data_IF_026275702118
#
_entry.id   IF_026275702118
#
_cell.length_a   1.000
_cell.length_b   1.000
_cell.length_c   1.000
_cell.angle_alpha   90.00
_cell.angle_beta   90.00
_cell.angle_gamma   90.00
#
_symmetry.space_group_name_H-M   'P 1'
#
loop_
_entity.id
_entity.type
_entity.pdbx_description
1 polymer ?
#
# COMPACT_ATOMS: atom_id res chain seq x y z
N UNK A 1 -19.24 -9.73 -8.56
CA UNK A 1 -18.03 -10.82 -8.96
C UNK A 1 -17.13 -9.95 -8.87
N UNK A 2 -15.50 -10.53 -7.88
CA UNK A 2 -14.13 -9.58 -7.73
C UNK A 2 -13.44 -10.73 -8.66
N UNK A 3 -12.78 -10.19 -9.57
CA UNK A 3 -11.68 -11.20 -10.09
C UNK A 3 -10.77 -11.94 -9.20
N UNK A 4 -10.19 -10.99 -8.50
CA UNK A 4 -9.34 -11.14 -7.62
C UNK A 4 -9.78 -12.35 -6.44
N UNK A 5 -11.47 -12.38 -5.87
CA UNK A 5 -11.69 -13.24 -4.96
C UNK A 5 -12.25 -14.17 -5.79
N UNK A 6 -12.39 -14.50 -6.75
CA UNK A 6 -12.86 -15.33 -7.06
C UNK A 6 -12.52 -16.16 -8.37
N UNK A 7 -10.88 -16.05 -8.86
CA UNK A 7 -10.28 -16.72 -9.23
C UNK A 7 -8.70 -16.40 -9.35
N UNK A 8 -8.46 -16.05 -7.76
CA UNK A 8 -6.94 -15.64 -7.75
C UNK A 8 -7.03 -15.90 -5.83
N UNK A 9 -5.95 -16.31 -5.65
CA UNK A 9 -5.17 -17.41 -4.18
C UNK A 9 -4.43 -16.14 -3.47
N UNK A 10 -4.69 -15.57 -2.29
CA UNK A 10 -3.83 -14.30 -1.62
C UNK A 10 -2.70 -15.54 -1.08
N UNK A 11 -1.39 -15.13 -1.12
CA UNK A 11 -0.42 -15.85 -1.10
C UNK A 11 1.07 -14.96 -0.62
N UNK A 12 1.79 -15.13 0.64
CA UNK A 12 2.67 -14.62 1.06
C UNK A 12 3.48 -14.74 -0.10
N UNK A 13 4.32 -13.15 -0.70
CA UNK A 13 5.26 -13.22 -1.49
C UNK A 13 6.68 -13.50 -0.74
N UNK A 14 6.92 -14.40 -1.02
CA UNK A 14 8.32 -15.32 -0.27
C UNK A 14 9.46 -15.53 -1.41
N UNK A 15 10.61 -16.33 -0.93
CA UNK A 15 11.64 -16.81 -1.39
C UNK A 15 11.07 -17.80 -2.70
N UNK A 16 10.87 -18.82 -2.01
CA UNK A 16 10.29 -19.69 -2.77
C UNK A 16 8.70 -19.65 -3.72
N UNK A 17 8.05 -18.33 -3.72
CA UNK A 17 6.65 -18.51 -4.38
C UNK A 17 7.93 -17.41 -5.80
N UNK A 18 8.69 -16.74 -5.26
CA UNK A 18 9.24 -15.74 -6.39
C UNK A 18 10.08 -17.05 -7.04
N UNK A 19 10.88 -17.62 -6.94
CA UNK A 19 11.42 -18.86 -7.79
C UNK A 19 11.02 -19.94 -8.83
N UNK A 20 9.55 -19.96 -8.07
CA UNK A 20 8.12 -20.76 -8.66
C UNK A 20 7.65 -20.48 -9.69
N UNK A 21 7.52 -18.95 -9.81
CA UNK A 21 6.66 -17.96 -10.13
C UNK A 21 7.17 -17.50 -11.41
N UNK A 22 6.75 -16.51 -12.51
CA UNK A 22 6.94 -16.12 -13.90
C UNK A 22 6.78 -14.90 -13.43
N UNK A 23 7.85 -14.51 -14.34
CA UNK A 23 7.92 -12.88 -14.44
C UNK A 23 7.29 -12.08 -13.73
N UNK A 24 7.25 -11.09 -12.85
CA UNK A 24 6.06 -10.28 -12.61
C UNK A 24 6.15 -8.60 -12.99
N UNK A 25 5.23 -8.40 -14.57
CA UNK A 25 5.63 -6.86 -14.98
C UNK A 25 4.03 -6.04 -14.76
N UNK A 26 4.26 -5.32 -13.92
CA UNK A 26 3.03 -4.33 -13.45
C UNK A 26 3.60 -2.64 -14.54
N UNK A 27 4.39 -2.87 -15.55
CA UNK A 27 4.65 -2.07 -16.37
C UNK A 27 5.55 -0.48 -15.79
N UNK A 28 6.17 -0.58 -14.34
CA UNK A 28 7.18 0.27 -13.76
C UNK A 28 8.15 -0.46 -13.30
N UNK A 29 9.21 -0.22 -13.99
CA UNK A 29 10.37 -0.55 -13.67
C UNK A 29 10.78 -0.66 -12.47
N UNK A 30 10.61 0.63 -11.67
CA UNK A 30 11.40 0.14 -10.20
C UNK A 30 10.57 -0.49 -9.29
N UNK A 31 8.81 -0.80 -9.42
CA UNK A 31 7.92 -2.34 -8.53
C UNK A 31 8.72 -3.00 -9.01
N UNK A 32 9.09 -3.25 -10.59
CA UNK A 32 9.58 -5.09 -11.08
C UNK A 32 11.00 -5.11 -10.34
N UNK A 33 11.99 -3.90 -10.36
CA UNK A 33 13.27 -4.42 -9.78
C UNK A 33 12.94 -4.68 -8.15
N UNK A 34 11.97 -4.11 -7.52
CA UNK A 34 11.89 -4.59 -6.13
C UNK A 34 11.36 -5.97 -5.89
N UNK A 35 9.99 -6.28 -6.62
CA UNK A 35 9.50 -7.70 -6.45
C UNK A 35 10.24 -8.39 -7.17
N UNK A 36 11.04 -8.49 -7.91
CA UNK A 36 12.28 -9.60 -8.45
C UNK A 36 13.63 -10.29 -7.97
N UNK A 37 14.11 -8.62 -6.85
CA UNK A 37 15.33 -8.60 -6.76
C UNK A 37 15.59 -8.14 -4.82
N UNK A 38 15.04 -7.29 -4.71
CA UNK A 38 15.07 -6.67 -3.18
C UNK A 38 13.34 -6.98 -2.27
N UNK A 39 12.76 -7.97 -2.66
CA UNK A 39 11.50 -8.48 -1.66
C UNK A 39 11.80 -9.19 -0.61
N UNK A 40 13.10 -9.82 -1.24
CA UNK A 40 13.66 -10.72 -0.54
C UNK A 40 14.58 -10.21 1.36
N UNK A 41 15.70 -9.67 0.19
CA UNK A 41 16.08 -8.89 1.14
C UNK A 41 15.74 -7.92 2.35
N UNK A 42 14.26 -7.06 2.00
CA UNK A 42 13.34 -6.16 2.50
C UNK A 42 13.03 -7.24 3.66
N UNK A 43 12.05 -8.28 3.01
CA UNK A 43 11.85 -9.24 4.07
C UNK A 43 12.50 -9.75 4.94
N UNK A 44 13.99 -10.10 4.87
CA UNK A 44 15.11 -11.04 5.63
C UNK A 44 14.85 -9.46 6.93
N UNK A 45 15.54 -8.67 6.55
CA UNK A 45 15.66 -7.47 7.44
C UNK A 45 14.78 -6.92 7.76
N UNK A 46 12.96 -7.59 8.12
CA UNK A 46 11.96 -7.55 9.03
C UNK A 46 11.31 -5.73 8.42
N UNK A 47 11.68 -5.02 7.51
CA UNK A 47 11.69 -3.78 7.08
C UNK A 47 9.73 -4.01 6.19
N UNK A 48 9.32 -4.36 5.86
CA UNK A 48 7.52 -4.95 5.46
C UNK A 48 7.56 -6.46 5.14
N UNK A 49 6.62 -6.64 4.78
CA UNK A 49 6.13 -8.26 4.43
C UNK A 49 5.05 -8.38 2.80
N UNK A 50 5.81 -8.91 2.34
CA UNK A 50 5.21 -8.62 0.58
C UNK A 50 3.71 -9.87 0.90
N UNK A 51 3.19 -9.50 -0.12
CA UNK A 51 1.91 -10.67 -0.68
C UNK A 51 1.49 -10.06 -2.00
N UNK A 52 1.05 -11.38 -2.22
CA UNK A 52 0.46 -11.11 -4.20
C UNK A 52 -0.91 -12.26 -4.07
N UNK A 53 -1.29 -11.74 -5.37
CA UNK A 53 -2.55 -12.79 -5.77
C UNK A 53 -1.82 -13.53 -6.76
N UNK A 54 -2.07 -15.23 -7.16
CA UNK A 54 -1.25 -16.01 -7.88
C UNK A 54 -2.97 -16.59 -8.37
N UNK A 55 -3.08 -16.59 -9.67
CA UNK A 55 -4.01 -17.07 -10.63
C UNK A 55 -4.51 -18.66 -10.32
N UNK A 56 -5.35 -18.94 -9.97
CA UNK A 56 -5.71 -20.12 -9.35
C UNK A 56 -5.98 -20.81 -10.92
N UNK A 57 -5.96 -20.73 -11.81
CA UNK A 57 -5.73 -21.40 -13.05
C UNK A 57 -4.19 -22.07 -13.29
N UNK A 58 -3.17 -21.16 -13.07
CA UNK A 58 -2.25 -20.93 -12.99
C UNK A 58 -1.80 -20.64 -12.26
N UNK A 59 -1.03 -21.21 -11.10
CA UNK A 59 -0.71 -20.56 -10.11
C UNK A 59 1.01 -19.88 -9.67
N UNK A 60 1.80 -19.78 -11.25
CA UNK A 60 3.29 -19.32 -11.60
C UNK A 60 2.65 -18.28 -12.10
N UNK A 61 1.33 -17.58 -12.14
CA UNK A 61 1.10 -16.17 -12.69
C UNK A 61 0.80 -15.32 -11.70
N UNK A 62 1.37 -14.40 -11.48
CA UNK A 62 1.24 -13.62 -10.18
C UNK A 62 0.27 -11.90 -10.88
N UNK A 63 -0.99 -12.28 -10.40
CA UNK A 63 -1.74 -10.94 -11.03
C UNK A 63 -1.79 -10.01 -10.47
N UNK A 64 -1.06 -9.57 -9.30
CA UNK A 64 -1.23 -8.30 -8.52
C UNK A 64 -0.03 -8.45 -7.19
N UNK A 65 0.73 -7.70 -7.13
CA UNK A 65 1.69 -8.23 -5.37
C UNK A 65 1.76 -6.60 -4.89
N UNK A 66 1.88 -6.42 -3.67
CA UNK A 66 2.06 -5.23 -2.93
C UNK A 66 2.75 -5.73 -1.32
N UNK A 67 3.31 -4.66 -0.78
CA UNK A 67 4.33 -4.77 0.68
C UNK A 67 3.50 -3.85 1.54
N UNK A 68 3.55 -4.27 3.00
CA UNK A 68 3.24 -3.59 3.95
C UNK A 68 4.00 -3.61 5.07
N UNK A 69 3.99 -2.43 5.84
CA UNK A 69 4.86 -2.49 6.74
C UNK A 69 4.18 -1.62 7.80
N UNK A 70 4.79 -1.90 9.25
CA UNK A 70 4.04 -1.01 10.46
C UNK A 70 4.41 0.39 10.02
N UNK A 71 3.79 1.21 10.63
CA UNK A 71 3.81 2.49 10.07
C UNK A 71 2.91 3.53 11.41
N UNK A 72 2.93 4.62 11.67
CA UNK A 72 2.01 5.71 12.42
C UNK A 72 2.33 7.08 11.93
N UNK A 73 1.28 7.42 12.07
CA UNK A 73 0.74 8.99 11.61
C UNK A 73 1.25 10.04 13.20
N UNK A 74 2.33 10.62 13.00
CA UNK A 74 2.84 11.71 13.86
C UNK A 74 1.84 12.98 14.17
N UNK A 75 1.44 13.05 14.81
CA UNK A 75 0.40 14.77 15.12
C UNK A 75 0.65 15.91 15.66
N UNK A 76 2.29 15.56 15.62
CA UNK A 76 2.83 16.81 16.31
C UNK A 76 3.11 17.79 15.28
N UNK A 77 3.30 16.94 13.95
CA UNK A 77 3.73 18.32 12.77
C UNK A 77 2.86 18.52 12.27
N UNK A 78 1.32 18.04 12.19
CA UNK A 78 0.69 18.07 11.57
C UNK A 78 -0.42 19.53 11.52
N UNK A 79 -0.64 20.16 10.54
CA UNK A 79 -1.38 21.39 10.61
C UNK A 79 -3.07 20.88 11.37
N UNK A 80 -3.37 21.94 12.07
CA UNK A 80 -4.34 22.14 12.91
C UNK A 80 -5.63 21.37 12.51
N UNK A 81 -5.81 21.77 10.54
CA UNK A 81 -6.76 21.36 10.31
C UNK A 81 -6.62 19.78 9.99
N UNK A 82 -5.43 19.22 9.82
CA UNK A 82 -5.55 17.65 9.22
C UNK A 82 -5.30 16.97 10.53
N UNK A 83 -4.36 17.72 11.78
CA UNK A 83 -4.72 16.86 13.58
C UNK A 83 -5.99 16.52 13.17
N UNK A 84 -6.72 17.89 13.20
CA UNK A 84 -8.13 17.46 13.94
C UNK A 84 -9.09 16.32 12.82
N UNK A 85 -8.70 16.31 11.93
CA UNK A 85 -9.06 15.05 11.03
C UNK A 85 -8.72 13.31 11.33
N UNK A 86 -7.24 13.44 11.95
CA UNK A 86 -6.78 12.64 12.23
C UNK A 86 -7.27 12.09 13.70
N UNK A 87 -7.77 12.87 14.70
CA UNK A 87 -8.01 12.54 15.69
C UNK A 87 -9.48 12.73 16.17
N UNK A 88 -10.45 12.85 14.67
CA UNK A 88 -12.03 12.72 14.90
C UNK A 88 -12.47 11.55 15.41
N UNK A 89 -13.64 11.19 16.29
CA UNK A 89 -13.95 10.06 16.45
C UNK A 89 -12.91 8.92 17.56
N UNK A 90 -11.90 9.54 17.77
CA UNK A 90 -10.75 8.91 18.49
C UNK A 90 -11.82 8.64 20.24
N UNK A 91 -12.03 7.38 20.33
CA UNK A 91 -12.31 7.88 22.01
C UNK A 91 -11.01 7.78 23.12
N UNK A 92 -11.32 9.18 23.56
CA UNK A 92 -10.66 9.55 25.25
C UNK A 92 -9.36 10.43 24.04
N UNK A 93 -9.38 11.23 23.80
CA UNK A 93 -8.49 11.35 23.32
C UNK A 93 -7.24 11.78 24.73
N UNK A 94 -6.50 10.80 24.35
CA UNK A 94 -5.15 11.11 25.18
C UNK A 94 -4.40 12.02 24.20
N UNK A 95 -3.77 12.72 24.93
CA UNK A 95 -2.60 13.41 24.03
C UNK A 95 -1.53 12.58 23.54
N UNK A 96 -1.75 11.75 22.65
CA UNK A 96 -0.98 10.57 21.84
C UNK A 96 -0.65 11.41 20.48
N UNK A 97 0.27 11.29 20.37
CA UNK A 97 1.40 12.04 19.60
C UNK A 97 1.68 11.29 18.35
N UNK A 98 1.16 10.32 18.52
CA UNK A 98 1.29 8.73 16.99
C UNK A 98 0.10 8.08 17.23
N UNK A 99 -0.54 8.21 16.35
CA UNK A 99 -1.35 6.82 15.76
C UNK A 99 -0.87 5.77 15.24
N UNK A 100 -1.30 4.23 15.31
CA UNK A 100 -1.07 2.99 14.74
C UNK A 100 -1.23 3.33 13.34
N UNK A 101 -0.51 3.25 12.43
CA UNK A 101 -0.71 2.82 10.76
C UNK A 101 -0.31 2.08 10.26
N UNK A 102 -0.70 1.52 8.88
CA UNK A 102 -0.11 0.44 8.09
C UNK A 102 0.53 0.83 6.85
N UNK A 103 1.34 0.99 6.37
CA UNK A 103 1.95 1.63 5.27
C UNK A 103 2.22 1.16 4.28
N UNK A 104 1.07 0.92 2.61
CA UNK A 104 1.14 -0.07 1.62
C UNK A 104 2.49 0.59 1.26
N UNK A 105 3.90 0.05 1.31
CA UNK A 105 4.96 0.78 0.22
C UNK A 105 5.45 0.05 -0.54
N UNK A 106 5.05 -0.43 -1.31
CA UNK A 106 4.55 -1.23 -2.81
C UNK A 106 3.47 -1.54 -3.35
N UNK A 107 3.07 -1.55 -4.44
CA UNK A 107 1.64 -1.78 -5.00
C UNK A 107 1.75 -1.96 -6.49
N UNK A 108 1.53 -3.62 -7.21
CA UNK A 108 1.75 -3.13 -8.45
C UNK A 108 0.35 -4.81 -9.11
N UNK A 109 -0.01 -4.01 -10.10
CA UNK A 109 -1.00 -5.07 -10.50
C UNK A 109 -0.09 -5.24 -12.05
N UNK A 110 -0.16 -6.49 -12.52
CA UNK A 110 0.51 -6.82 -13.71
C UNK A 110 -0.37 -6.61 -15.00
N UNK A 111 0.12 -5.83 -15.55
CA UNK A 111 -0.13 -5.28 -17.01
C UNK A 111 -1.04 -5.73 -17.67
N UNK A 112 -1.00 -7.15 -18.04
CA UNK A 112 -2.01 -7.91 -18.26
C UNK A 112 -3.54 -8.34 -17.38
N UNK A 113 -3.58 -8.20 -16.39
CA UNK A 113 -4.70 -8.29 -15.41
C UNK A 113 -5.19 -7.20 -14.98
N UNK A 114 -5.11 -5.57 -15.78
CA UNK A 114 -5.34 -3.98 -15.15
C UNK A 114 -7.08 -3.95 -15.42
N UNK A 115 -7.13 -4.66 -16.42
CA UNK A 115 -9.15 -4.59 -17.09
C UNK A 115 -9.02 -6.53 -17.39
N UNK A 116 -10.01 -6.41 -16.32
CA UNK A 116 -10.52 -7.79 -16.86
C UNK A 116 -11.99 -7.68 -17.61
N UNK A 117 -11.98 -8.31 -18.81
CA UNK A 117 -13.29 -8.25 -19.14
C UNK A 117 -14.59 -8.85 -18.47
N UNK A 118 -16.10 -7.77 -18.52
CA UNK A 118 -16.78 -8.72 -17.85
C UNK A 118 -16.81 -8.36 -16.43
N UNK A 119 -16.08 -7.97 -16.09
CA UNK A 119 -15.70 -6.84 -14.68
C UNK A 119 -15.82 -5.19 -14.50
N UNK A 120 -16.41 -5.15 -13.35
CA UNK A 120 -17.01 -3.91 -13.18
C UNK A 120 -16.04 -2.84 -12.35
N UNK A 121 -15.27 -3.50 -11.79
CA UNK A 121 -13.89 -2.86 -11.17
C UNK A 121 -12.94 -3.30 -12.07
N UNK A 122 -11.61 -2.39 -11.95
CA UNK A 122 -9.71 -2.38 -12.25
C UNK A 122 -9.58 -3.63 -11.02
N UNK A 123 -8.75 -4.33 -11.75
CA UNK A 123 -7.85 -5.04 -10.66
C UNK A 123 -7.20 -4.53 -9.74
N UNK A 124 -6.81 -3.25 -9.73
CA UNK A 124 -6.08 -2.32 -8.81
C UNK A 124 -7.59 -1.54 -7.54
N UNK A 125 -8.09 -1.40 -7.77
CA UNK A 125 -9.27 -1.10 -7.38
C UNK A 125 -10.04 -2.57 -6.11
N UNK A 126 -10.10 -3.51 -6.91
CA UNK A 126 -10.11 -5.06 -6.25
C UNK A 126 -9.15 -4.93 -5.18
N UNK A 127 -8.06 -5.20 -5.48
CA UNK A 127 -6.92 -4.86 -4.24
C UNK A 127 -7.21 -4.38 -3.30
N UNK A 128 -7.45 -2.74 -4.09
CA UNK A 128 -7.50 -1.59 -2.42
C UNK A 128 -8.65 -2.45 -1.64
N UNK A 129 -9.75 -2.49 -2.03
CA UNK A 129 -10.75 -2.67 -1.63
C UNK A 129 -10.61 -4.11 -0.27
N UNK A 130 -10.18 -5.28 -0.78
CA UNK A 130 -9.60 -6.33 -0.53
C UNK A 130 -8.35 -5.68 0.83
N UNK A 131 -7.56 -4.87 0.60
CA UNK A 131 -6.26 -4.13 1.49
C UNK A 131 -7.24 -4.09 2.88
N UNK A 132 -8.40 -2.76 2.38
CA UNK A 132 -9.07 -2.23 3.43
C UNK A 132 -9.47 -3.11 4.09
N UNK A 133 -10.43 -3.88 3.37
CA UNK A 133 -11.51 -5.16 4.34
C UNK A 133 -10.60 -5.84 5.29
N UNK A 134 -8.75 -6.26 4.55
CA UNK A 134 -7.92 -7.48 5.29
C UNK A 134 -7.48 -6.64 6.60
N UNK A 135 -7.63 -5.05 7.15
CA UNK A 135 -7.31 -4.57 7.69
C UNK A 135 -8.28 -4.06 8.99
N UNK A 136 -9.58 -4.09 8.85
CA UNK A 136 -10.64 -3.74 9.39
C UNK A 136 -11.27 -5.53 9.94
N UNK A 137 -11.11 -6.43 9.34
CA UNK A 137 -10.94 -7.54 9.99
C UNK A 137 -10.98 -8.15 11.27
N UNK A 138 -11.91 -8.72 12.27
CA UNK A 138 -11.81 -8.85 13.70
C UNK A 138 -10.31 -9.81 14.05
N UNK A 139 -10.18 -10.67 12.95
CA UNK A 139 -9.30 -11.61 13.24
C UNK A 139 -7.80 -11.45 12.99
N UNK A 140 -7.30 -9.99 12.18
CA UNK A 140 -6.21 -9.12 12.16
C UNK A 140 -5.86 -9.13 13.61
N UNK A 141 -4.29 -9.37 13.48
CA UNK A 141 -3.49 -9.54 15.15
C UNK A 141 -2.97 -8.00 14.97
N UNK A 142 -2.83 -7.04 14.43
CA UNK A 142 -2.68 -6.00 14.53
C UNK A 142 -3.64 -4.81 14.22
N UNK A 143 -3.74 -4.03 15.18
CA UNK A 143 -4.82 -3.03 15.20
C UNK A 143 -4.13 -1.51 14.20
N UNK A 144 -5.09 -1.38 13.26
CA UNK A 144 -4.23 -0.15 12.33
C UNK A 144 -5.27 0.74 12.81
N UNK A 145 -4.87 1.91 12.78
CA UNK A 145 -6.22 3.11 12.81
C UNK A 145 -6.53 3.54 11.66
N UNK A 146 -5.08 3.28 10.89
CA UNK A 146 -4.85 4.19 8.85
C UNK A 146 -4.37 3.44 8.19
N UNK A 147 -4.37 3.48 7.11
CA UNK A 147 -3.63 3.23 5.88
C UNK A 147 -3.10 4.16 5.37
N UNK A 148 -1.49 3.93 5.39
CA UNK A 148 -0.69 4.70 4.40
C UNK A 148 -0.63 4.60 2.89
N UNK A 149 -0.02 5.61 2.56
CA UNK A 149 0.51 5.28 1.01
C UNK A 149 1.67 6.38 0.58
N UNK A 150 2.87 6.20 0.67
CA UNK A 150 3.83 6.83 -0.39
C UNK A 150 3.70 7.21 -1.64
N UNK A 151 3.01 7.81 -2.41
CA UNK A 151 2.53 7.80 -3.33
C UNK A 151 3.39 8.43 -4.64
N UNK A 152 4.08 7.95 -5.40
CA UNK A 152 4.72 8.73 -7.00
C UNK A 152 4.15 10.27 -6.84
N UNK A 153 4.41 11.00 -7.07
CA UNK A 153 3.98 12.43 -7.55
C UNK A 153 3.45 12.45 -9.10
N UNK A 154 2.88 11.40 -9.47
CA UNK A 154 2.72 11.09 -10.47
C UNK A 154 0.91 11.57 -10.57
N UNK A 155 -0.08 12.27 -11.23
CA UNK A 155 -1.19 12.38 -11.61
C UNK A 155 -1.92 11.55 -11.64
N UNK A 156 -1.85 10.36 -12.16
CA UNK A 156 -2.76 9.02 -12.48
C UNK A 156 -2.37 8.60 -11.36
N UNK A 157 -1.35 8.11 -10.35
CA UNK A 157 -1.18 7.52 -9.24
C UNK A 157 -2.10 8.34 -8.18
N UNK A 158 -1.83 9.66 -8.00
CA UNK A 158 -2.66 10.42 -7.07
C UNK A 158 -3.75 10.62 -7.01
N UNK A 159 -4.54 10.51 -8.77
CA UNK A 159 -5.91 10.12 -8.96
C UNK A 159 -6.17 8.79 -8.58
N UNK A 160 -5.73 7.83 -8.82
CA UNK A 160 -5.91 5.99 -8.57
C UNK A 160 -5.98 5.99 -6.66
N UNK A 161 -4.95 6.91 -5.89
CA UNK A 161 -5.35 6.80 -4.58
C UNK A 161 -6.51 7.55 -3.93
N UNK A 162 -6.91 8.74 -4.87
CA UNK A 162 -8.03 9.76 -4.42
C UNK A 162 -9.41 9.01 -4.70
N UNK A 163 -9.47 8.18 -5.69
CA UNK A 163 -10.88 7.40 -6.45
C UNK A 163 -11.14 6.64 -5.57
N UNK A 164 -10.14 5.94 -4.57
CA UNK A 164 -9.81 4.25 -3.58
C UNK A 164 -10.09 5.61 -2.28
N UNK A 165 -10.12 6.95 -1.99
CA UNK A 165 -10.78 7.45 -0.91
C UNK A 165 -9.81 7.65 0.34
N UNK A 166 -8.39 7.62 -0.58
CA UNK A 166 -7.48 8.19 0.24
C UNK A 166 -7.32 9.48 0.56
N UNK A 167 -6.85 10.39 1.14
CA UNK A 167 -6.89 12.09 1.13
C UNK A 167 -5.20 12.14 1.33
N UNK A 168 -4.94 13.84 0.94
CA UNK A 168 -3.42 14.20 0.84
C UNK A 168 -3.25 14.37 3.08
N UNK A 169 -2.05 13.86 3.00
CA UNK A 169 -2.14 13.91 4.42
C UNK A 169 -1.39 15.53 4.30
N UNK A 170 -0.43 15.78 3.73
CA UNK A 170 0.01 17.29 3.11
C UNK A 170 -0.39 18.09 2.32
N UNK A 171 -0.56 19.78 2.57
CA UNK A 171 -0.96 20.69 1.44
C UNK A 171 0.21 21.31 1.21
N UNK A 172 1.42 20.79 1.23
CA UNK A 172 2.48 21.06 0.48
C UNK A 172 3.45 20.67 0.59
N UNK A 173 4.60 20.41 0.27
CA UNK A 173 6.26 20.29 0.73
C UNK A 173 6.70 20.11 1.71
N UNK A 174 6.72 21.57 1.81
CA UNK A 174 7.36 22.25 3.22
C UNK A 174 6.56 21.38 4.47
N UNK A 175 4.95 21.56 4.30
CA UNK A 175 4.73 20.13 5.34
C UNK A 175 5.32 18.87 5.83
N UNK A 176 5.15 18.40 4.30
CA UNK A 176 5.83 17.33 4.01
C UNK A 176 6.93 16.87 4.58
N UNK A 177 8.45 17.91 4.15
CA UNK A 177 9.71 18.00 4.50
C UNK A 177 9.52 18.37 6.19
N UNK A 178 8.63 19.11 7.00
CA UNK A 178 8.86 19.20 8.25
C UNK A 178 8.12 18.26 9.03
N UNK A 179 7.38 17.23 8.60
CA UNK A 179 7.00 15.98 9.14
C UNK A 179 7.81 14.75 8.96
N UNK A 180 9.25 15.40 8.70
CA UNK A 180 10.11 13.85 8.13
C UNK A 180 11.05 14.56 8.61
N UNK A 181 11.19 15.74 9.39
CA UNK A 181 12.20 16.45 9.94
C UNK A 181 13.34 16.84 8.22
N UNK A 182 13.31 16.40 7.55
CA UNK A 182 13.86 16.94 6.62
C UNK A 182 14.50 18.42 6.23
N UNK A 183 15.83 18.61 5.61
CA UNK A 183 16.34 19.76 5.05
C UNK A 183 15.84 20.44 4.10
N UNK A 184 15.48 21.74 3.94
CA UNK A 184 14.35 22.32 2.71
C UNK A 184 15.56 21.79 1.32
N UNK A 185 16.88 21.15 1.47
CA UNK A 185 17.57 21.04 0.37
C UNK A 185 17.27 19.59 0.43
N UNK A 186 16.46 18.75 1.13
CA UNK A 186 16.23 17.37 0.92
C UNK A 186 15.34 17.18 -0.22
N UNK A 187 15.96 16.04 -1.29
CA UNK A 187 14.60 15.88 -2.53
C UNK A 187 13.90 15.10 -1.69
N UNK A 188 12.32 15.00 -1.82
CA UNK A 188 11.99 13.86 -1.11
C UNK A 188 11.11 12.67 -2.20
N UNK A 189 11.48 11.33 -2.13
CA UNK A 189 11.84 10.65 -2.84
C UNK A 189 10.14 10.36 -3.46
N UNK A 190 10.58 10.46 -4.47
CA UNK A 190 9.06 11.06 -5.69
C UNK A 190 9.38 9.83 -6.30
#
# INVERSE_FOLDING_TARGET
MSFLLDHCTLKVYDAQLLENSNEFDCGNQDLNEFFSKDLIPYSFELLGKSYCFTLDKDPKVITCAFTIANDSIKTLHLPNSRKRKVILEIPREKHMRSYPAVLIGRLGVHKDFRIIEGEKQRTGDQLMDFIKSWFIDGNNKTGCRFIVVDAYNDERVIRYYTANGFIMLFSSESQEKEYYNLDDSATLAT
#
